data_IF_844079342411
#
_entry.id   IF_844079342411
#
_cell.length_a   1.000
_cell.length_b   1.000
_cell.length_c   1.000
_cell.angle_alpha   90.00
_cell.angle_beta   90.00
_cell.angle_gamma   90.00
#
_symmetry.space_group_name_H-M   'P 1'
#
loop_
_entity.id
_entity.type
_entity.pdbx_description
1 polymer ?
#
# COMPACT_ATOMS: atom_id res chain seq x y z
N UNK A 1 3.74 10.66 4.01
CA UNK A 1 4.78 9.90 4.98
C UNK A 1 5.87 10.04 3.98
N UNK A 2 7.19 9.98 4.70
CA UNK A 2 8.37 9.45 3.86
C UNK A 2 8.86 7.99 5.37
N UNK A 3 9.62 7.23 4.29
CA UNK A 3 9.96 5.94 4.16
C UNK A 3 11.90 5.72 3.72
N UNK A 4 12.69 5.09 4.27
CA UNK A 4 13.20 4.36 3.63
C UNK A 4 13.60 3.05 3.20
N UNK A 5 13.87 2.37 2.36
CA UNK A 5 14.34 1.36 2.24
C UNK A 5 15.71 0.67 1.15
N UNK A 6 16.06 -0.43 1.93
CA UNK A 6 17.00 -0.79 1.33
C UNK A 6 17.14 -1.84 0.34
N UNK A 7 17.50 -1.75 -1.10
CA UNK A 7 17.29 -3.09 -1.87
C UNK A 7 18.86 -3.32 -2.31
N UNK A 8 19.48 -4.60 -2.28
CA UNK A 8 20.60 -4.56 -2.66
C UNK A 8 21.68 -3.56 -2.35
N UNK A 9 21.43 -3.16 -1.31
CA UNK A 9 22.73 -2.23 -1.14
C UNK A 9 22.27 -0.65 -1.16
N UNK A 10 21.35 -0.66 -2.60
CA UNK A 10 21.08 0.67 -2.54
C UNK A 10 19.68 1.13 -1.37
N UNK A 11 19.62 2.38 -1.27
CA UNK A 11 18.87 3.29 -0.59
C UNK A 11 17.69 4.04 -1.27
N UNK A 12 16.39 3.76 -1.45
CA UNK A 12 15.31 4.12 -2.27
C UNK A 12 14.44 4.80 -0.74
N UNK A 13 14.35 6.65 -1.50
CA UNK A 13 13.03 7.05 -0.78
C UNK A 13 12.22 6.69 -1.26
N UNK A 14 11.00 6.48 -0.15
CA UNK A 14 9.75 6.29 -0.62
C UNK A 14 9.17 7.69 -0.06
N UNK A 15 7.95 7.74 -0.48
CA UNK A 15 6.52 9.14 0.02
C UNK A 15 5.34 8.38 -0.40
N UNK A 16 4.57 8.78 0.37
CA UNK A 16 2.77 8.69 0.26
C UNK A 16 2.37 9.93 0.56
N UNK A 17 1.25 10.57 -0.09
CA UNK A 17 0.62 11.70 0.01
C UNK A 17 -0.79 11.61 -0.57
N UNK A 18 -1.02 12.59 -0.39
CA UNK A 18 -2.51 13.07 -1.30
C UNK A 18 -3.19 12.77 -2.61
N UNK A 19 -1.43 13.06 -3.52
CA UNK A 19 -1.29 12.62 -5.03
C UNK A 19 -1.09 11.41 -5.54
N UNK A 20 -0.97 10.64 -4.29
CA UNK A 20 -0.76 9.10 -4.40
C UNK A 20 -1.41 8.34 -5.19
N UNK A 21 -2.90 8.60 -5.01
CA UNK A 21 -4.09 7.82 -5.86
C UNK A 21 -4.09 8.19 -7.16
N UNK A 22 -3.69 9.34 -7.65
CA UNK A 22 -4.21 10.27 -8.69
C UNK A 22 -2.72 9.92 -9.79
N UNK A 23 -1.51 10.22 -9.22
CA UNK A 23 -1.06 9.54 -9.91
C UNK A 23 -0.35 8.07 -10.14
N UNK A 24 -0.85 7.19 -9.71
CA UNK A 24 -0.90 6.05 -9.92
C UNK A 24 -2.18 5.64 -10.84
N UNK A 25 -3.48 6.14 -10.74
CA UNK A 25 -4.23 6.38 -11.77
C UNK A 25 -3.35 6.69 -12.91
N UNK A 26 -3.24 7.86 -13.53
CA UNK A 26 -2.31 8.62 -14.53
C UNK A 26 -1.48 7.63 -14.86
N UNK A 27 -0.48 7.18 -14.14
CA UNK A 27 0.69 6.37 -14.82
C UNK A 27 -0.09 4.92 -15.26
N UNK A 28 -0.67 4.03 -14.87
CA UNK A 28 -0.75 3.28 -14.96
C UNK A 28 -2.86 2.48 -15.41
N UNK A 29 -2.92 3.95 -15.44
CA UNK A 29 -4.28 3.47 -15.94
C UNK A 29 -5.45 2.72 -14.88
N UNK A 30 -4.94 2.18 -14.12
CA UNK A 30 -5.61 1.67 -12.82
C UNK A 30 -6.17 2.31 -11.62
N UNK A 31 -6.76 1.78 -11.35
CA UNK A 31 -7.78 2.16 -10.27
C UNK A 31 -6.98 2.34 -8.96
N UNK A 32 -6.64 2.78 -8.08
CA UNK A 32 -5.72 2.41 -6.94
C UNK A 32 -6.60 1.83 -5.83
N UNK A 33 -7.49 2.38 -5.79
CA UNK A 33 -8.38 1.59 -4.37
C UNK A 33 -8.76 0.80 -5.01
N UNK A 34 -8.99 0.16 -5.55
CA UNK A 34 -9.69 -1.16 -6.72
C UNK A 34 -9.19 -2.20 -6.59
N UNK A 35 -7.34 -1.95 -6.96
CA UNK A 35 -6.68 -2.80 -6.47
C UNK A 35 -6.08 -3.09 -5.47
N UNK A 36 -6.39 -1.84 -4.15
CA UNK A 36 -5.90 -2.27 -2.92
C UNK A 36 -7.44 -3.34 -2.36
N UNK A 37 -8.55 -3.06 -2.84
CA UNK A 37 -9.60 -4.13 -2.07
C UNK A 37 -9.18 -5.12 -2.66
N UNK A 38 -8.86 -5.88 -3.91
CA UNK A 38 -8.49 -7.00 -4.35
C UNK A 38 -7.68 -7.37 -3.36
N UNK A 39 -6.19 -6.97 -3.14
CA UNK A 39 -5.54 -7.15 -2.14
C UNK A 39 -6.15 -7.46 -0.34
N UNK A 40 -6.75 -6.10 0.29
CA UNK A 40 -6.78 -6.95 1.18
C UNK A 40 -7.86 -7.94 1.61
N UNK A 41 -8.99 -7.97 0.25
CA UNK A 41 -10.10 -9.07 0.13
C UNK A 41 -9.31 -10.82 0.20
N UNK A 42 -7.92 -10.42 -0.89
CA UNK A 42 -7.54 -12.01 -0.95
C UNK A 42 -6.04 -11.95 0.49
N UNK A 43 -5.89 -10.88 1.73
CA UNK A 43 -5.44 -10.96 2.53
C UNK A 43 -6.21 -11.53 3.28
N UNK A 44 -7.70 -11.20 3.77
CA UNK A 44 -8.72 -11.63 4.62
C UNK A 44 -9.24 -12.97 4.22
N UNK A 45 -9.03 -13.21 2.87
CA UNK A 45 -9.04 -15.18 2.73
C UNK A 45 -8.17 -15.48 3.84
N UNK A 46 -7.14 -15.11 3.18
CA UNK A 46 -5.55 -15.86 3.89
C UNK A 46 -5.63 -15.82 5.40
N UNK A 47 -6.24 -14.95 6.17
CA UNK A 47 -6.51 -14.74 7.39
C UNK A 47 -7.69 -15.92 7.93
N UNK A 48 -8.78 -15.89 7.15
CA UNK A 48 -9.90 -16.73 7.53
C UNK A 48 -9.46 -18.35 6.93
N UNK A 49 -8.66 -18.57 6.37
CA UNK A 49 -8.34 -20.00 6.32
C UNK A 49 -7.29 -20.24 7.08
N UNK A 50 -6.34 -19.75 7.73
CA UNK A 50 -5.08 -19.61 8.90
C UNK A 50 -6.02 -19.80 10.48
N UNK A 51 -7.70 -19.45 10.37
CA UNK A 51 -8.05 -19.76 11.67
C UNK A 51 -8.50 -20.52 11.59
N UNK A 52 -8.80 -21.74 10.57
CA UNK A 52 -9.55 -22.71 10.74
C UNK A 52 -8.12 -23.88 10.96
N UNK A 53 -6.90 -23.87 10.79
CA UNK A 53 -5.98 -24.48 11.13
C UNK A 53 -5.15 -24.39 12.24
N UNK A 54 -5.56 -24.41 13.65
CA UNK A 54 -5.14 -24.29 14.80
C UNK A 54 -4.24 -25.05 15.36
N UNK A 55 -2.69 -24.83 14.82
CA UNK A 55 -1.34 -25.63 15.25
C UNK A 55 -0.15 -24.91 14.99
N UNK A 56 -0.30 -24.03 13.90
CA UNK A 56 1.24 -23.98 12.89
C UNK A 56 1.23 -22.23 13.09
N UNK A 57 2.45 -21.77 13.47
CA UNK A 57 2.88 -20.88 13.19
C UNK A 57 3.34 -20.77 11.71
N UNK A 58 2.50 -19.85 11.40
CA UNK A 58 2.65 -19.48 10.16
C UNK A 58 4.17 -18.22 9.83
N UNK A 59 5.15 -18.85 9.42
CA UNK A 59 6.23 -18.59 8.82
C UNK A 59 5.37 -18.05 7.68
N UNK A 60 6.33 -16.65 6.89
CA UNK A 60 6.29 -16.31 5.59
C UNK A 60 6.22 -17.26 4.43
N UNK A 61 6.68 -18.52 5.01
CA UNK A 61 6.58 -19.45 4.19
C UNK A 61 5.34 -20.49 3.71
N UNK A 62 4.17 -20.50 4.16
CA UNK A 62 3.45 -20.77 4.55
C UNK A 62 1.98 -20.32 3.52
N UNK A 63 2.91 -19.03 2.90
CA UNK A 63 1.39 -18.59 1.78
C UNK A 63 1.35 -19.29 0.73
N UNK A 64 -0.34 -19.73 0.82
CA UNK A 64 -0.38 -20.29 0.01
C UNK A 64 -0.48 -19.51 -1.94
N UNK A 65 0.33 -19.84 -2.56
CA UNK A 65 0.70 -18.71 -3.83
C UNK A 65 -0.32 -19.22 -4.90
N UNK A 66 -1.63 -20.30 -4.27
CA UNK A 66 -3.00 -19.65 -5.25
C UNK A 66 -3.43 -19.03 -5.14
N UNK A 67 -3.31 -18.20 -3.75
CA UNK A 67 -4.17 -17.28 -3.17
C UNK A 67 -3.87 -15.56 -3.64
N UNK A 68 -2.20 -15.43 -4.18
CA UNK A 68 -1.59 -14.98 -5.01
C UNK A 68 -2.19 -14.68 -6.61
N UNK A 69 -2.80 -15.80 -7.23
CA UNK A 69 -2.45 -15.99 -8.46
C UNK A 69 -3.79 -15.94 -9.02
N UNK A 70 -4.56 -15.29 -8.36
CA UNK A 70 -5.55 -14.10 -8.46
C UNK A 70 -5.12 -12.52 -8.42
N UNK A 71 -4.19 -12.23 -7.85
CA UNK A 71 -3.88 -11.17 -7.30
C UNK A 71 -2.57 -10.53 -8.37
N UNK A 72 -2.84 -9.45 -8.61
CA UNK A 72 -1.61 -8.76 -9.90
C UNK A 72 -1.12 -8.21 -8.74
N UNK A 73 0.25 -9.05 -8.82
CA UNK A 73 1.55 -9.20 -7.90
C UNK A 73 2.49 -7.90 -8.43
N UNK A 74 1.84 -7.38 -9.87
CA UNK A 74 2.66 -5.84 -10.82
C UNK A 74 2.00 -4.67 -9.59
N UNK A 75 0.84 -4.79 -8.61
CA UNK A 75 0.82 -3.82 -8.16
C UNK A 75 1.72 -3.74 -6.62
N UNK A 76 2.30 -4.38 -6.37
CA UNK A 76 3.87 -3.73 -5.36
C UNK A 76 4.71 -3.15 -6.45
N UNK A 77 4.48 -4.04 -7.37
CA UNK A 77 5.86 -2.93 -8.11
C UNK A 77 5.48 -1.46 -8.54
N UNK A 78 4.04 -1.03 -9.37
CA UNK A 78 3.50 -0.11 -9.59
C UNK A 78 3.53 0.75 -8.01
N UNK A 79 3.15 0.57 -6.89
CA UNK A 79 3.05 0.76 -5.93
C UNK A 79 4.19 1.73 -5.12
N UNK A 80 5.50 0.71 -5.27
CA UNK A 80 6.85 1.03 -5.20
C UNK A 80 7.17 2.24 -5.32
N UNK A 81 7.03 2.19 -6.90
CA UNK A 81 7.29 2.84 -8.43
C UNK A 81 6.66 4.42 -7.70
N UNK A 82 5.44 4.32 -7.75
CA UNK A 82 4.76 5.85 -6.95
C UNK A 82 5.56 6.05 -6.11
N UNK A 83 5.72 5.51 -5.08
CA UNK A 83 6.16 6.31 -3.90
C UNK A 83 7.61 6.47 -3.86
N UNK A 84 8.42 6.01 -4.61
CA UNK A 84 9.72 6.50 -5.34
C UNK A 84 9.75 7.74 -5.74
N UNK A 85 8.70 7.77 -7.04
CA UNK A 85 8.46 8.97 -7.95
C UNK A 85 8.41 10.28 -7.03
N UNK A 86 7.25 9.91 -6.28
CA UNK A 86 6.51 10.82 -5.00
C UNK A 86 7.84 11.32 -4.08
N UNK A 87 8.82 10.46 -4.10
CA UNK A 87 9.50 11.03 -2.93
C UNK A 87 10.80 12.10 -3.95
N UNK A 88 11.15 11.69 -4.85
CA UNK A 88 11.90 12.00 -6.01
C UNK A 88 11.69 11.77 -6.88
N UNK A 89 10.71 13.09 -7.87
CA UNK A 89 10.76 13.19 -9.24
C UNK A 89 11.51 13.12 -10.35
N UNK A 90 13.00 13.13 -9.84
CA UNK A 90 13.97 12.51 -10.66
C UNK A 90 13.89 10.86 -11.04
N UNK A 91 12.90 9.98 -10.34
CA UNK A 91 12.92 8.38 -10.39
C UNK A 91 12.76 8.31 -11.90
N UNK A 92 13.25 7.49 -12.67
CA UNK A 92 13.29 6.76 -14.27
C UNK A 92 11.57 6.25 -14.10
N UNK A 93 11.35 6.27 -16.01
CA UNK A 93 10.27 5.31 -15.86
C UNK A 93 10.17 4.41 -15.16
N UNK A 94 8.77 3.88 -15.13
CA UNK A 94 8.63 2.46 -14.61
C UNK A 94 9.52 1.26 -14.87
N UNK A 95 9.61 1.08 -16.47
CA UNK A 95 10.12 0.37 -17.18
C UNK A 95 11.65 0.15 -17.07
N UNK A 96 11.93 1.47 -17.17
CA UNK A 96 13.43 1.75 -16.71
C UNK A 96 14.44 1.50 -15.50
N UNK A 97 13.24 1.66 -14.73
CA UNK A 97 13.42 1.79 -13.11
C UNK A 97 13.14 0.58 -12.90
N UNK A 98 12.51 -0.41 -13.19
CA UNK A 98 12.96 -2.04 -12.54
C UNK A 98 13.88 -2.95 -13.64
N UNK A 99 14.02 -2.38 -14.66
CA UNK A 99 15.55 -3.16 -15.64
C UNK A 99 16.69 -2.67 -15.14
N UNK A 100 16.88 -1.84 -14.26
CA UNK A 100 17.85 -1.37 -13.85
C UNK A 100 18.57 -2.13 -12.76
N UNK A 101 17.02 -2.91 -11.59
CA UNK A 101 16.77 -3.14 -10.76
C UNK A 101 17.33 -4.88 -10.70
N UNK A 102 18.26 -5.07 -9.94
CA UNK A 102 19.03 -6.64 -10.03
C UNK A 102 17.59 -7.24 -9.47
N UNK A 103 16.96 -7.16 -8.67
CA UNK A 103 15.72 -7.74 -7.65
C UNK A 103 14.97 -6.95 -6.95
N UNK A 104 13.75 -7.73 -6.95
CA UNK A 104 12.59 -6.54 -6.31
C UNK A 104 12.34 -7.43 -5.25
N UNK A 105 12.47 -7.79 -3.75
CA UNK A 105 12.49 -8.52 -2.78
C UNK A 105 10.92 -8.08 -2.19
N UNK A 106 10.10 -9.03 -2.90
CA UNK A 106 8.28 -8.60 -2.32
C UNK A 106 8.15 -8.82 -1.02
N UNK A 107 8.96 -10.06 -0.59
CA UNK A 107 8.76 -10.08 1.21
C UNK A 107 9.60 -9.41 1.90
N UNK A 108 10.45 -8.45 1.45
CA UNK A 108 10.66 -7.07 2.68
C UNK A 108 9.81 -6.08 2.32
N UNK A 109 9.69 -5.88 1.02
CA UNK A 109 8.82 -4.69 1.24
C UNK A 109 7.94 -4.94 0.76
N UNK A 110 7.42 -5.61 0.72
CA UNK A 110 5.57 -5.88 0.79
C UNK A 110 5.52 -4.85 2.10
N UNK A 111 5.42 -5.74 3.06
CA UNK A 111 4.84 -5.19 4.67
C UNK A 111 5.43 -3.70 4.92
N UNK A 112 6.10 -2.65 4.02
CA UNK A 112 6.54 -1.84 4.42
C UNK A 112 5.34 -0.88 3.29
N UNK A 113 5.63 -1.23 2.21
CA UNK A 113 4.28 -0.85 1.36
C UNK A 113 3.13 -0.46 2.22
N UNK A 114 2.25 -1.27 2.88
CA UNK A 114 1.28 -2.30 3.52
C UNK A 114 1.24 -1.29 4.31
N UNK A 115 2.07 -1.02 5.15
CA UNK A 115 2.24 0.24 5.97
C UNK A 115 2.47 1.51 5.99
N UNK A 116 2.43 2.20 4.92
CA UNK A 116 2.68 3.44 4.70
C UNK A 116 1.41 3.56 3.59
N UNK A 117 0.79 2.79 2.57
CA UNK A 117 -0.54 2.40 2.32
C UNK A 117 -1.89 2.41 3.53
N UNK A 118 -1.93 1.59 5.00
CA UNK A 118 -2.89 2.45 5.85
C UNK A 118 -2.86 3.37 6.69
N UNK A 119 -1.57 4.16 6.38
CA UNK A 119 -1.15 5.58 7.22
C UNK A 119 -2.22 5.94 6.12
N UNK A 120 -1.70 6.32 4.85
CA UNK A 120 -2.53 6.97 3.59
C UNK A 120 -4.40 7.00 3.90
N UNK A 121 -4.99 5.72 3.62
CA UNK A 121 -6.15 5.74 4.05
C UNK A 121 -6.93 5.99 5.68
N UNK A 122 -6.15 6.68 6.38
CA UNK A 122 -6.37 7.47 7.34
C UNK A 122 -7.13 8.33 7.94
N UNK A 123 -7.59 8.93 6.73
CA UNK A 123 -8.45 10.08 6.86
C UNK A 123 -9.44 9.85 7.93
N UNK A 124 -8.95 10.48 8.94
CA UNK A 124 -9.24 11.07 10.12
C UNK A 124 -9.52 12.46 10.30
N UNK A 125 -10.77 12.58 9.15
CA UNK A 125 -11.59 13.70 9.98
C UNK A 125 -11.84 13.44 11.21
N UNK A 126 -11.34 14.18 12.21
CA UNK A 126 -11.86 14.06 13.73
C UNK A 126 -12.79 14.61 13.14
N UNK A 127 -13.68 13.65 13.82
CA UNK A 127 -15.24 13.95 13.76
C UNK A 127 -15.70 14.99 14.82
N UNK A 128 -16.25 16.10 13.94
CA UNK A 128 -16.69 17.33 14.69
C UNK A 128 -17.54 16.99 15.42
N UNK A 129 -17.82 16.70 16.46
CA UNK A 129 -19.58 16.36 17.41
C UNK A 129 -19.41 17.77 16.94
N UNK A 130 -21.27 17.24 16.33
CA UNK A 130 -21.99 18.21 16.33
C UNK A 130 -21.78 19.68 17.16
N UNK A 131 -21.74 20.86 16.87
CA UNK A 131 -21.50 21.86 18.15
C UNK A 131 -23.00 22.06 18.47
N UNK A 132 -23.36 21.84 19.59
CA UNK A 132 -24.49 21.87 19.88
C UNK A 132 -25.05 23.65 19.80
N UNK A 133 -26.08 23.68 19.22
CA UNK A 133 -26.75 25.24 18.39
C UNK A 133 -26.87 25.70 19.87
N UNK A 134 -26.37 26.32 20.37
CA UNK A 134 -27.19 27.28 21.48
C UNK A 134 -27.88 27.88 21.06
N UNK A 135 -28.98 27.33 22.13
CA UNK A 135 -31.07 28.03 21.86
C UNK A 135 -30.75 29.73 22.48
N UNK A 136 -30.49 30.44 21.42
CA UNK A 136 -30.67 32.16 22.06
C UNK A 136 -31.87 31.87 22.60
N UNK A 137 -32.59 32.15 23.77
CA UNK A 137 -33.26 32.47 24.22
C UNK A 137 -33.60 33.95 24.23
N UNK A 138 -34.57 34.41 23.41
CA UNK A 138 -34.81 35.49 22.97
C UNK A 138 -35.74 35.67 24.62
N UNK A 139 -35.51 37.27 25.14
CA UNK A 139 -36.47 37.86 26.02
C UNK A 139 -37.54 38.48 25.58
#
# INVERSE_FOLDING_TARGET
MRKQVTICGKVYPLASNAYTPIAYKEQFGKDYFQDLFQMINAKSILDQLNQLEEGEELTAQNMDVSILSDFDMTFFHRLFWVFAKSANPRVKAFDVFFMEMEEFPIQEIGPVLMEMLNQGMSTRKKSMKPMKRVKKSSR
#
